data_IF_428411843389
#
_entry.id   IF_428411843389
#
_cell.length_a   1.000
_cell.length_b   1.000
_cell.length_c   1.000
_cell.angle_alpha   90.00
_cell.angle_beta   90.00
_cell.angle_gamma   90.00
#
_symmetry.space_group_name_H-M   'P 1'
#
loop_
_entity.id
_entity.type
_entity.pdbx_description
1 polymer ?
#
# COMPACT_ATOMS: atom_id res chain seq x y z
N UNK A 1 -34.26 -24.17 76.71
CA UNK A 1 -34.36 -25.83 76.91
C UNK A 1 -35.18 -26.48 77.15
N UNK A 2 -36.15 -27.43 76.46
CA UNK A 2 -36.01 -27.75 75.02
C UNK A 2 -37.85 -28.33 74.85
N UNK A 3 -37.72 -27.98 73.64
CA UNK A 3 -38.22 -28.98 72.86
C UNK A 3 -38.05 -30.24 72.64
N UNK A 4 -38.60 -31.79 72.31
CA UNK A 4 -39.56 -32.28 71.72
C UNK A 4 -39.74 -33.82 72.15
N UNK A 5 -40.70 -34.43 70.95
CA UNK A 5 -41.35 -34.84 70.73
C UNK A 5 -42.06 -36.28 70.88
N UNK A 6 -43.50 -36.57 70.86
CA UNK A 6 -44.67 -37.92 70.18
C UNK A 6 -45.64 -37.87 69.14
N UNK A 7 -45.44 -38.36 68.02
CA UNK A 7 -46.60 -37.82 66.90
C UNK A 7 -47.10 -39.33 67.53
N UNK A 8 -48.60 -38.81 67.07
CA UNK A 8 -49.47 -39.71 66.61
C UNK A 8 -50.72 -38.81 65.29
N UNK A 9 -51.59 -40.26 64.38
CA UNK A 9 -51.43 -40.68 63.40
C UNK A 9 -52.23 -40.21 62.10
N UNK A 10 -52.39 -40.50 60.70
CA UNK A 10 -52.64 -40.42 59.53
C UNK A 10 -54.24 -40.73 60.19
N UNK A 11 -54.97 -39.53 59.48
CA UNK A 11 -56.51 -39.41 59.29
C UNK A 11 -56.92 -39.85 58.26
N UNK A 12 -58.28 -40.89 58.46
CA UNK A 12 -59.53 -42.06 57.51
C UNK A 12 -60.40 -40.66 56.98
N UNK A 13 -60.89 -40.32 55.91
CA UNK A 13 -61.37 -39.85 55.45
C UNK A 13 -63.07 -39.77 56.02
N UNK A 14 -63.95 -38.99 55.59
CA UNK A 14 -65.41 -38.78 55.71
C UNK A 14 -65.59 -37.83 54.76
N UNK A 15 -66.54 -38.15 54.21
CA UNK A 15 -67.27 -37.23 52.88
C UNK A 15 -68.98 -37.20 53.56
N UNK A 16 -69.95 -37.01 52.84
CA UNK A 16 -70.36 -35.53 52.67
C UNK A 16 -71.69 -34.69 53.45
N UNK A 17 -71.11 -33.67 53.48
CA UNK A 17 -72.48 -32.78 53.55
C UNK A 17 -72.83 -31.67 53.17
N UNK A 18 -73.75 -31.53 52.03
CA UNK A 18 -73.57 -31.12 50.59
C UNK A 18 -74.42 -29.68 50.97
N UNK A 19 -73.46 -28.30 50.95
CA UNK A 19 -73.99 -27.25 51.10
C UNK A 19 -74.15 -26.87 49.73
N UNK A 20 -75.63 -25.93 49.04
CA UNK A 20 -75.58 -25.31 47.96
C UNK A 20 -75.24 -23.83 47.85
N UNK A 21 -74.42 -23.50 46.71
CA UNK A 21 -74.25 -22.19 46.31
C UNK A 21 -75.12 -21.57 45.14
N UNK A 22 -75.24 -20.81 45.88
CA UNK A 22 -76.27 -19.55 45.15
C UNK A 22 -75.63 -19.55 43.49
N UNK A 23 -76.62 -19.38 42.90
CA UNK A 23 -76.32 -18.83 41.27
C UNK A 23 -75.28 -17.92 41.00
N UNK A 24 -74.21 -18.29 40.16
CA UNK A 24 -73.61 -17.12 39.71
C UNK A 24 -74.05 -16.40 38.76
N UNK A 25 -74.61 -15.47 38.09
CA UNK A 25 -75.22 -14.72 36.74
C UNK A 25 -73.82 -14.88 35.82
N UNK A 26 -73.96 -15.55 34.82
CA UNK A 26 -73.23 -15.87 33.51
C UNK A 26 -73.08 -14.67 32.96
N UNK A 27 -72.12 -13.95 32.59
CA UNK A 27 -71.77 -12.81 31.61
C UNK A 27 -72.19 -13.62 30.97
N UNK A 28 -73.55 -12.89 29.76
CA UNK A 28 -73.93 -12.96 28.30
C UNK A 28 -72.31 -13.48 27.69
N UNK A 29 -72.83 -14.50 26.69
CA UNK A 29 -72.08 -14.47 25.42
C UNK A 29 -71.58 -14.11 24.83
N UNK A 30 -70.32 -13.38 25.30
CA UNK A 30 -70.08 -11.98 23.62
C UNK A 30 -70.16 -13.37 22.24
N UNK A 31 -70.75 -13.22 21.62
CA UNK A 31 -70.93 -13.96 20.48
C UNK A 31 -70.40 -13.45 19.39
N UNK A 32 -68.64 -13.46 19.53
CA UNK A 32 -68.48 -13.40 18.73
C UNK A 32 -68.58 -12.97 17.55
N UNK A 33 -69.02 -12.44 16.13
CA UNK A 33 -69.79 -12.59 15.45
C UNK A 33 -68.93 -13.07 14.14
N UNK A 34 -69.49 -13.90 13.34
CA UNK A 34 -68.69 -14.89 12.52
C UNK A 34 -68.18 -14.14 11.41
N UNK A 35 -67.27 -13.73 10.91
CA UNK A 35 -66.58 -12.73 9.77
C UNK A 35 -67.29 -12.73 8.49
N UNK A 36 -68.02 -11.95 8.11
CA UNK A 36 -69.15 -11.95 6.70
C UNK A 36 -67.95 -11.85 5.65
N UNK A 37 -66.64 -10.60 5.61
CA UNK A 37 -65.93 -10.65 4.52
C UNK A 37 -64.72 -10.83 4.77
N UNK A 38 -63.64 -11.12 3.09
CA UNK A 38 -62.37 -11.56 3.20
C UNK A 38 -61.64 -10.58 2.58
N UNK A 39 -60.72 -10.13 2.89
CA UNK A 39 -60.04 -9.51 2.10
C UNK A 39 -58.87 -10.32 1.51
N UNK A 40 -58.09 -10.98 0.09
CA UNK A 40 -56.98 -11.57 -0.04
C UNK A 40 -56.14 -9.96 -0.34
N UNK A 41 -54.90 -10.01 -0.03
CA UNK A 41 -54.23 -9.22 -0.04
C UNK A 41 -52.69 -9.95 -1.02
N UNK A 42 -52.13 -9.86 -2.12
CA UNK A 42 -51.20 -10.28 -3.35
C UNK A 42 -50.30 -9.66 -2.82
N UNK A 43 -48.69 -10.61 -3.09
CA UNK A 43 -47.87 -9.89 -3.01
C UNK A 43 -46.93 -10.19 -4.17
N UNK A 44 -46.59 -9.69 -5.12
CA UNK A 44 -46.30 -9.75 -6.60
C UNK A 44 -44.84 -8.83 -7.05
N UNK A 45 -44.11 -8.69 -7.64
CA UNK A 45 -43.26 -8.38 -8.36
C UNK A 45 -43.95 -7.55 -9.72
N UNK A 46 -43.02 -6.72 -10.20
CA UNK A 46 -43.97 -6.28 -11.58
C UNK A 46 -44.08 -6.75 -12.54
N UNK A 47 -43.93 -8.03 -12.74
CA UNK A 47 -44.39 -9.13 -13.89
C UNK A 47 -45.38 -9.94 -13.12
N UNK A 48 -46.26 -9.78 -11.81
CA UNK A 48 -47.38 -10.46 -11.24
C UNK A 48 -47.15 -11.62 -10.51
N UNK A 49 -45.41 -11.82 -10.41
CA UNK A 49 -45.08 -13.02 -10.18
C UNK A 49 -45.01 -13.08 -8.67
N UNK A 50 -46.18 -14.05 -7.71
CA UNK A 50 -46.18 -14.14 -6.43
C UNK A 50 -44.58 -14.06 -5.75
N UNK A 51 -44.31 -13.01 -4.95
CA UNK A 51 -42.98 -13.29 -4.02
C UNK A 51 -43.43 -13.84 -2.77
N UNK A 52 -44.44 -13.94 -2.05
CA UNK A 52 -44.99 -14.59 -0.99
C UNK A 52 -46.34 -15.21 -0.79
N UNK A 53 -46.85 -16.15 -0.22
CA UNK A 53 -48.15 -16.38 -0.26
C UNK A 53 -48.95 -15.42 0.36
N UNK A 54 -49.96 -15.11 -0.42
CA UNK A 54 -50.93 -14.27 0.05
C UNK A 54 -51.65 -14.06 1.27
N UNK A 55 -51.97 -12.94 2.28
CA UNK A 55 -52.64 -13.07 3.25
C UNK A 55 -54.10 -12.97 3.20
N UNK A 56 -54.17 -13.54 4.30
CA UNK A 56 -56.12 -13.62 3.86
C UNK A 56 -56.53 -12.12 5.45
N UNK A 57 -57.57 -11.87 4.87
CA UNK A 57 -57.65 -10.57 5.97
C UNK A 57 -59.51 -10.76 6.29
N UNK A 58 -59.64 -11.24 7.28
CA UNK A 58 -61.16 -11.44 7.68
C UNK A 58 -61.81 -10.54 8.89
N UNK A 59 -62.61 -10.31 8.26
CA UNK A 59 -64.04 -8.99 9.30
C UNK A 59 -65.33 -8.95 8.88
N UNK A 60 -66.28 -7.93 9.70
CA UNK A 60 -67.27 -7.49 9.20
C UNK A 60 -67.13 -6.30 8.03
N UNK A 61 -68.64 -6.91 7.56
CA UNK A 61 -68.53 -5.15 6.90
C UNK A 61 -68.37 -3.92 7.04
N UNK A 62 -68.27 -3.01 6.48
CA UNK A 62 -67.76 -2.19 6.62
C UNK A 62 -66.71 -1.88 7.73
N UNK A 63 -66.69 -2.60 8.47
CA UNK A 63 -64.90 -2.45 9.56
C UNK A 63 -63.97 -2.24 8.87
N UNK A 64 -62.96 -1.69 9.64
CA UNK A 64 -61.72 -1.15 9.47
C UNK A 64 -60.71 -2.42 8.96
N UNK A 65 -59.45 -2.73 7.94
CA UNK A 65 -58.79 -3.25 7.59
C UNK A 65 -57.69 -2.99 8.07
N UNK A 66 -57.12 -3.76 8.99
CA UNK A 66 -55.72 -3.34 9.73
C UNK A 66 -54.56 -4.26 8.61
N UNK A 67 -54.31 -3.68 7.87
CA UNK A 67 -53.26 -4.36 6.40
C UNK A 67 -51.89 -3.80 7.30
N UNK A 68 -50.93 -4.76 7.97
CA UNK A 68 -49.26 -4.16 7.37
C UNK A 68 -48.81 -4.40 6.84
N UNK A 69 -47.99 -3.80 5.74
CA UNK A 69 -47.51 -3.51 4.47
C UNK A 69 -45.93 -4.68 5.04
N UNK A 70 -46.39 -5.83 4.48
CA UNK A 70 -45.37 -6.90 4.92
C UNK A 70 -43.96 -6.62 4.19
N UNK A 71 -42.51 -6.32 5.08
CA UNK A 71 -41.13 -5.86 3.85
C UNK A 71 -40.77 -7.40 3.55
N UNK A 72 -40.51 -7.21 2.69
CA UNK A 72 -39.73 -8.46 1.71
C UNK A 72 -38.41 -8.22 1.27
N UNK A 73 -37.76 -9.00 1.80
CA UNK A 73 -36.12 -8.74 1.52
C UNK A 73 -35.81 -8.45 0.54
N UNK A 74 -34.73 -7.76 0.05
CA UNK A 74 -34.43 -7.44 -1.28
C UNK A 74 -35.23 -6.59 -2.21
N UNK A 75 -36.90 -6.38 -1.68
CA UNK A 75 -37.85 -5.33 -2.84
C UNK A 75 -37.93 -4.45 -1.55
N UNK A 76 -38.73 -3.03 -2.22
CA UNK A 76 -39.31 -2.07 -1.85
C UNK A 76 -40.67 -2.21 -2.30
N UNK A 77 -41.57 -1.11 -1.98
CA UNK A 77 -42.70 -1.44 -1.91
C UNK A 77 -43.27 -0.51 -3.03
N UNK A 78 -43.69 -0.19 -4.47
CA UNK A 78 -43.91 0.71 -5.50
C UNK A 78 -45.02 0.80 -5.87
N UNK A 79 -46.17 0.37 -5.50
CA UNK A 79 -47.25 0.62 -6.02
C UNK A 79 -48.38 -0.57 -4.97
N UNK A 80 -49.65 0.10 -4.83
CA UNK A 80 -51.00 -0.34 -4.26
C UNK A 80 -52.02 -0.63 -5.21
N UNK A 81 -52.68 -1.70 -5.56
CA UNK A 81 -53.64 -1.73 -6.28
C UNK A 81 -54.94 -2.34 -5.65
N UNK A 82 -56.54 -1.59 -5.34
CA UNK A 82 -57.50 -1.92 -5.13
C UNK A 82 -56.99 -2.08 -3.57
N UNK A 83 -56.65 -0.82 -3.20
CA UNK A 83 -56.43 -0.01 -1.48
C UNK A 83 -58.17 -0.14 -1.05
N UNK A 84 -58.23 -0.62 0.05
CA UNK A 84 -59.37 -0.25 0.86
C UNK A 84 -58.64 -0.28 2.54
N UNK A 85 -59.68 0.95 3.15
CA UNK A 85 -59.22 1.14 4.75
C UNK A 85 -60.58 0.21 5.25
N UNK A 86 -61.32 -0.38 4.41
CA UNK A 86 -62.63 -0.64 5.41
C UNK A 86 -62.83 -2.26 4.10
N UNK A 87 -63.76 -3.12 4.87
CA UNK A 87 -64.48 -4.29 3.75
C UNK A 87 -65.65 -3.72 3.39
N UNK A 88 -65.21 -3.27 1.63
CA UNK A 88 -66.28 -2.68 1.16
C UNK A 88 -67.21 -3.91 0.65
N UNK A 89 -67.00 -5.29 0.31
CA UNK A 89 -67.57 -6.58 -0.08
C UNK A 89 -66.97 -8.02 0.87
N UNK A 90 -68.03 -8.87 0.45
CA UNK A 90 -67.80 -9.73 1.23
C UNK A 90 -66.31 -10.79 0.48
N UNK A 91 -66.23 -10.29 -0.97
CA UNK A 91 -64.73 -10.74 -1.14
C UNK A 91 -63.85 -9.58 -2.04
N UNK A 92 -63.19 -9.15 -1.20
CA UNK A 92 -62.29 -7.95 -1.44
C UNK A 92 -60.45 -8.62 -2.35
N UNK A 93 -59.84 -7.45 -3.02
CA UNK A 93 -58.34 -8.00 -3.51
C UNK A 93 -57.96 -6.79 -3.69
N UNK A 94 -56.70 -6.97 -2.90
CA UNK A 94 -55.49 -5.73 -2.56
C UNK A 94 -54.91 -6.76 -3.37
N UNK A 95 -53.71 -5.75 -4.28
CA UNK A 95 -52.58 -6.03 -4.69
C UNK A 95 -50.98 -4.99 -4.62
N UNK A 96 -50.25 -5.75 -3.70
CA UNK A 96 -49.35 -5.01 -3.02
C UNK A 96 -48.74 -5.22 -4.43
N UNK A 97 -47.92 -4.25 -5.04
CA UNK A 97 -46.39 -4.41 -6.50
C UNK A 97 -44.87 -4.03 -5.33
N UNK A 98 -44.25 -5.14 -5.80
CA UNK A 98 -42.94 -4.51 -5.39
C UNK A 98 -41.87 -4.39 -6.53
N UNK A 99 -40.63 -3.74 -6.38
CA UNK A 99 -39.39 -3.20 -7.01
C UNK A 99 -38.41 -4.57 -6.03
N UNK A 100 -37.68 -5.07 -6.67
CA UNK A 100 -36.24 -5.38 -6.51
C UNK A 100 -35.06 -3.85 -6.72
N UNK A 101 -34.46 -3.93 -4.99
CA UNK A 101 -33.62 -3.22 -5.45
C UNK A 101 -32.46 -3.78 -5.63
N UNK A 102 -31.66 -2.89 -5.91
CA UNK A 102 -29.82 -3.14 -6.33
C UNK A 102 -29.47 -3.19 -5.35
N UNK A 103 -28.43 -4.20 -5.20
CA UNK A 103 -27.40 -4.00 -4.05
C UNK A 103 -25.76 -3.01 -4.96
N UNK A 104 -24.92 -2.64 -4.09
CA UNK A 104 -23.94 -2.36 -4.53
C UNK A 104 -22.74 -2.78 -5.41
N UNK A 105 -22.03 -2.30 -6.08
CA UNK A 105 -21.23 -3.08 -6.83
C UNK A 105 -20.23 -4.28 -6.58
N UNK A 106 -19.63 -4.65 -7.03
CA UNK A 106 -18.55 -5.83 -6.92
C UNK A 106 -17.69 -5.01 -7.94
N UNK A 107 -16.84 -4.52 -7.60
CA UNK A 107 -15.42 -4.02 -8.60
C UNK A 107 -13.98 -4.41 -9.01
N UNK A 108 -13.65 -5.12 -9.93
CA UNK A 108 -12.66 -6.13 -9.94
C UNK A 108 -11.43 -5.44 -10.46
N UNK A 109 -10.52 -5.75 -10.37
CA UNK A 109 -9.03 -4.91 -10.54
C UNK A 109 -7.76 -6.07 -10.64
N UNK A 110 -7.07 -5.75 -11.96
CA UNK A 110 -6.34 -6.92 -12.43
C UNK A 110 -4.74 -6.05 -12.29
N UNK A 111 -4.29 -6.12 -11.35
CA UNK A 111 -2.59 -5.89 -10.93
C UNK A 111 -1.36 -6.86 -11.07
N UNK A 112 -0.26 -5.92 -12.00
CA UNK A 112 0.37 -6.34 -12.07
C UNK A 112 1.35 -6.58 -10.66
N UNK A 113 1.50 -7.66 -10.14
CA UNK A 113 2.16 -8.30 -8.90
C UNK A 113 3.15 -7.53 -8.65
N UNK A 114 4.06 -7.16 -9.58
CA UNK A 114 5.83 -6.99 -9.24
C UNK A 114 5.67 -5.45 -9.58
N UNK A 115 5.05 -4.58 -10.31
CA UNK A 115 5.08 -3.68 -10.59
C UNK A 115 3.73 -2.82 -9.67
N UNK A 116 2.75 -3.32 -9.73
CA UNK A 116 2.02 -3.01 -8.71
C UNK A 116 1.03 -1.84 -10.04
N UNK A 117 0.99 -2.27 -11.08
CA UNK A 117 0.44 -1.14 -12.13
C UNK A 117 -0.91 -2.13 -12.61
N UNK A 118 -1.86 -1.49 -12.51
CA UNK A 118 -2.78 -1.74 -12.92
C UNK A 118 -2.84 -2.18 -14.57
N UNK A 119 -3.32 -3.52 -14.69
CA UNK A 119 -3.45 -4.45 -16.57
C UNK A 119 -4.29 -4.21 -17.19
N UNK A 120 -5.42 -3.52 -17.23
CA UNK A 120 -6.53 -3.23 -17.54
C UNK A 120 -7.90 -2.22 -16.45
N UNK A 121 -9.00 -1.43 -17.27
CA UNK A 121 -9.58 -0.66 -16.40
C UNK A 121 -10.27 -1.74 -15.69
N UNK A 122 -10.47 -1.14 -14.26
CA UNK A 122 -11.26 -1.75 -13.22
C UNK A 122 -12.60 -2.19 -13.95
N UNK A 123 -13.19 -3.99 -13.68
CA UNK A 123 -14.62 -3.88 -13.96
C UNK A 123 -15.39 -4.17 -12.88
N UNK A 124 -17.04 -3.58 -13.26
CA UNK A 124 -17.83 -3.73 -12.18
C UNK A 124 -18.90 -4.39 -12.42
N UNK A 125 -19.26 -5.51 -11.74
CA UNK A 125 -20.08 -6.22 -11.57
C UNK A 125 -21.62 -5.61 -11.22
N UNK A 126 -22.80 -5.18 -11.33
CA UNK A 126 -23.68 -4.63 -10.97
C UNK A 126 -24.71 -5.96 -10.72
N UNK A 127 -25.56 -6.22 -9.66
CA UNK A 127 -26.93 -7.43 -9.02
C UNK A 127 -27.94 -6.56 -8.63
N UNK A 128 -28.65 -7.29 -8.45
CA UNK A 128 -30.03 -6.79 -7.43
C UNK A 128 -29.63 -7.60 -6.20
N UNK A 129 -30.35 -6.46 -5.03
CA UNK A 129 -29.50 -7.13 -3.36
C UNK A 129 -29.99 -8.87 -3.23
N UNK A 130 -28.81 -9.16 -2.59
CA UNK A 130 -29.06 -10.70 -2.36
C UNK A 130 -28.78 -11.72 -3.52
N UNK A 131 -28.76 -11.40 -4.35
CA UNK A 131 -28.64 -12.29 -5.80
C UNK A 131 -26.64 -13.01 -5.61
N UNK A 132 -26.73 -14.02 -5.60
CA UNK A 132 -25.47 -14.40 -5.97
C UNK A 132 -24.77 -14.00 -7.18
N UNK A 133 -23.24 -13.36 -6.87
CA UNK A 133 -22.18 -13.53 -7.58
C UNK A 133 -21.28 -14.25 -7.93
N UNK A 134 -20.67 -14.62 -8.80
CA UNK A 134 -19.49 -15.35 -9.04
C UNK A 134 -18.32 -14.67 -9.67
N UNK A 135 -16.96 -14.59 -9.56
CA UNK A 135 -15.74 -14.34 -10.51
C UNK A 135 -14.90 -14.90 -10.21
N UNK A 136 -14.52 -15.11 -11.74
CA UNK A 136 -13.19 -15.77 -12.74
C UNK A 136 -12.12 -14.88 -13.07
N UNK A 137 -10.91 -14.58 -12.44
CA UNK A 137 -10.02 -14.03 -13.19
C UNK A 137 -10.09 -14.30 -14.66
N UNK A 138 -9.81 -13.13 -15.71
CA UNK A 138 -9.93 -13.08 -16.70
C UNK A 138 -8.71 -13.76 -17.38
N UNK A 139 -8.46 -14.19 -18.40
CA UNK A 139 -6.82 -13.82 -18.58
C UNK A 139 -6.20 -12.48 -19.64
N UNK A 140 -5.13 -12.89 -19.14
CA UNK A 140 -4.46 -11.59 -19.80
C UNK A 140 -3.05 -11.60 -20.78
N UNK A 141 -2.84 -11.31 -21.84
CA UNK A 141 -1.77 -11.62 -22.48
C UNK A 141 -0.11 -11.51 -21.58
N UNK A 142 0.56 -12.41 -21.27
CA UNK A 142 1.77 -12.37 -21.31
C UNK A 142 2.03 -12.63 -19.57
N UNK A 143 0.61 -12.90 -19.17
CA UNK A 143 0.38 -12.93 -17.39
C UNK A 143 0.12 -14.37 -16.98
N UNK A 144 0.28 -14.56 -16.22
CA UNK A 144 -0.44 -15.46 -15.37
C UNK A 144 -1.13 -15.62 -13.93
N UNK A 145 -2.44 -15.45 -13.43
CA UNK A 145 -2.59 -15.34 -12.23
C UNK A 145 -1.69 -15.93 -11.21
N UNK A 146 -1.38 -14.78 -9.93
CA UNK A 146 -0.11 -15.21 -9.01
C UNK A 146 -0.96 -15.43 -7.67
N UNK A 147 -2.19 -14.40 -7.93
CA UNK A 147 -2.63 -14.42 -6.18
C UNK A 147 -4.55 -13.48 -6.31
N UNK A 148 -5.41 -13.72 -5.68
CA UNK A 148 -6.00 -13.21 -5.68
C UNK A 148 -6.64 -12.77 -4.08
N UNK A 149 -7.44 -11.32 -4.11
CA UNK A 149 -7.68 -10.89 -2.82
C UNK A 149 -9.11 -10.57 -2.64
N UNK A 150 -9.92 -10.80 -1.94
CA UNK A 150 -11.53 -10.66 -1.30
C UNK A 150 -12.25 -11.82 -2.24
N UNK A 151 -13.77 -11.40 -1.32
CA UNK A 151 -14.57 -12.52 -1.97
C UNK A 151 -15.22 -12.63 -3.37
N UNK A 152 -14.90 -14.01 -4.34
CA UNK A 152 -14.88 -13.80 -5.87
C UNK A 152 -16.19 -14.97 -6.16
N UNK A 153 -16.78 -15.02 -4.65
CA UNK A 153 -18.11 -15.39 -4.80
C UNK A 153 -19.02 -14.83 -3.02
N UNK A 154 -20.13 -15.14 -3.62
CA UNK A 154 -21.35 -14.27 -2.69
C UNK A 154 -22.33 -13.35 -2.96
N UNK A 155 -22.84 -12.82 -2.42
CA UNK A 155 -24.36 -12.20 -2.54
C UNK A 155 -24.03 -10.70 -2.66
N UNK A 156 -24.99 -9.64 -3.33
CA UNK A 156 -24.54 -8.52 -3.70
C UNK A 156 -25.55 -8.01 -2.19
N UNK A 157 -24.60 -7.38 -1.57
CA UNK A 157 -25.72 -6.71 -0.39
C UNK A 157 -25.20 -4.77 -0.62
N UNK A 158 -26.11 -4.11 0.77
CA UNK A 158 -25.62 -2.68 0.81
C UNK A 158 -24.40 -2.10 0.88
N UNK A 159 -23.19 -2.72 0.95
CA UNK A 159 -22.26 -2.29 0.73
C UNK A 159 -21.30 -3.06 -0.81
N UNK A 160 -20.76 -2.20 -0.80
CA UNK A 160 -19.56 -2.14 -2.25
C UNK A 160 -18.41 -3.11 -1.75
N UNK A 161 -18.20 -4.10 -2.99
CA UNK A 161 -16.67 -5.01 -2.17
C UNK A 161 -16.08 -4.74 -3.89
N UNK A 162 -14.66 -4.97 -3.67
CA UNK A 162 -13.70 -4.92 -4.20
C UNK A 162 -12.89 -6.80 -4.19
N UNK A 163 -12.32 -6.84 -5.29
CA UNK A 163 -11.70 -8.22 -5.54
C UNK A 163 -10.45 -8.02 -6.36
N UNK A 164 -9.38 -8.27 -6.29
CA UNK A 164 -7.88 -7.77 -6.34
C UNK A 164 -7.50 -9.17 -7.01
N UNK A 165 -6.94 -8.88 -8.49
CA UNK A 165 -6.57 -10.30 -8.82
C UNK A 165 -5.21 -10.07 -9.06
N UNK A 166 -3.73 -10.05 -8.90
CA UNK A 166 -3.18 -10.06 -9.05
C UNK A 166 -2.27 -10.99 -9.56
N UNK A 167 -1.21 -10.78 -11.36
CA UNK A 167 -0.62 -11.46 -12.03
C UNK A 167 0.72 -11.07 -11.89
N UNK A 168 1.56 -12.09 -12.77
CA UNK A 168 2.60 -11.80 -12.53
C UNK A 168 2.75 -12.38 -13.84
N UNK A 169 4.48 -11.52 -14.71
CA UNK A 169 4.51 -11.96 -16.23
C UNK A 169 5.01 -13.38 -16.29
N UNK A 170 4.56 -14.03 -17.15
CA UNK A 170 4.78 -15.27 -17.81
C UNK A 170 6.14 -15.42 -18.02
N UNK A 171 7.43 -14.54 -18.30
CA UNK A 171 8.20 -14.49 -19.09
C UNK A 171 9.77 -14.40 -17.41
N UNK A 172 9.09 -14.33 -16.41
CA UNK A 172 9.72 -14.20 -15.04
C UNK A 172 9.69 -14.88 -14.03
N UNK A 173 10.61 -15.45 -13.90
CA UNK A 173 10.94 -16.68 -13.19
C UNK A 173 11.15 -16.83 -11.84
N UNK A 174 12.51 -15.33 -11.62
CA UNK A 174 12.44 -14.34 -10.43
C UNK A 174 12.27 -13.61 -10.09
N UNK A 175 11.76 -12.95 -9.08
CA UNK A 175 11.73 -11.35 -8.79
C UNK A 175 12.55 -10.95 -7.58
N UNK A 176 13.77 -10.20 -7.71
CA UNK A 176 14.04 -10.05 -5.85
C UNK A 176 14.62 -8.36 -6.05
N UNK A 177 13.82 -8.19 -4.93
CA UNK A 177 13.89 -6.99 -4.64
C UNK A 177 15.26 -6.86 -3.83
N UNK A 178 15.99 -5.43 -4.06
CA UNK A 178 17.29 -5.18 -3.49
C UNK A 178 17.71 -3.94 -3.02
N UNK A 179 18.94 -4.06 -2.52
CA UNK A 179 19.42 -2.89 -2.17
C UNK A 179 21.13 -2.89 -2.49
N UNK A 180 21.55 -3.16 -3.83
CA UNK A 180 22.71 -3.38 -4.13
C UNK A 180 23.60 -2.40 -4.95
N UNK A 181 24.14 -2.42 -5.51
CA UNK A 181 25.36 -1.54 -6.41
C UNK A 181 25.69 -2.82 -7.36
N UNK A 182 25.65 -1.77 -8.81
CA UNK A 182 26.46 -2.51 -10.09
C UNK A 182 27.36 -1.56 -10.84
N UNK A 183 28.67 -1.93 -11.01
CA UNK A 183 29.04 -1.38 -11.79
C UNK A 183 29.40 -2.10 -13.13
N UNK A 184 29.33 -1.20 -14.35
CA UNK A 184 29.22 -1.39 -15.93
C UNK A 184 30.37 -1.87 -16.57
N UNK A 185 30.75 -2.56 -16.96
CA UNK A 185 32.11 -3.02 -17.33
C UNK A 185 32.14 -2.99 -18.99
N UNK A 186 30.93 -2.87 -19.37
CA UNK A 186 30.86 -2.33 -20.81
C UNK A 186 29.51 -1.22 -21.20
N UNK A 187 29.19 -0.09 -22.13
CA UNK A 187 28.26 0.64 -22.61
C UNK A 187 26.52 -0.36 -22.77
N UNK A 188 25.94 0.16 -21.88
CA UNK A 188 24.28 -1.05 -21.55
C UNK A 188 23.32 -0.19 -22.14
N UNK A 189 22.98 -0.68 -23.09
CA UNK A 189 21.44 -0.25 -23.68
C UNK A 189 20.57 -0.31 -22.35
N UNK A 190 19.65 0.35 -22.26
CA UNK A 190 18.35 0.59 -21.37
C UNK A 190 17.45 0.73 -21.73
N UNK A 191 16.57 -0.13 -21.28
CA UNK A 191 14.81 -0.64 -21.58
C UNK A 191 13.97 -0.55 -20.69
N UNK A 192 12.60 -0.38 -21.14
CA UNK A 192 11.44 -0.50 -20.07
C UNK A 192 11.04 -1.54 -19.44
N UNK A 193 11.30 -2.93 -19.81
CA UNK A 193 11.54 -3.40 -19.05
C UNK A 193 12.31 -4.93 -19.59
N UNK A 194 12.42 -6.31 -18.81
CA UNK A 194 13.28 -7.11 -18.89
C UNK A 194 13.14 -7.78 -20.93
N UNK A 195 13.93 -7.72 -21.54
CA UNK A 195 14.04 -8.30 -23.05
C UNK A 195 12.70 -7.13 -23.43
N UNK A 196 12.56 -6.26 -22.88
CA UNK A 196 11.63 -5.04 -23.82
C UNK A 196 12.37 -3.97 -24.83
N UNK A 197 11.52 -3.35 -24.87
CA UNK A 197 11.69 -2.08 -25.74
C UNK A 197 13.05 -1.35 -25.06
N UNK A 198 14.13 -0.95 -25.90
CA UNK A 198 14.92 -0.04 -25.64
C UNK A 198 14.78 1.34 -26.08
N UNK A 199 15.20 2.33 -25.10
CA UNK A 199 15.30 4.20 -24.91
C UNK A 199 16.26 4.76 -26.11
N UNK A 200 17.01 3.75 -26.38
CA UNK A 200 17.62 4.53 -27.57
C UNK A 200 19.03 5.11 -27.42
N UNK A 201 19.15 4.44 -25.90
CA UNK A 201 20.50 5.55 -24.83
C UNK A 201 20.89 4.55 -24.08
N UNK A 202 22.46 5.27 -23.68
CA UNK A 202 23.22 4.09 -23.58
C UNK A 202 23.78 4.67 -22.24
N UNK A 203 24.19 3.75 -20.95
CA UNK A 203 24.81 4.12 -19.67
C UNK A 203 26.05 3.38 -19.68
N UNK A 204 27.18 4.44 -19.83
CA UNK A 204 28.30 4.67 -20.36
C UNK A 204 29.16 3.16 -19.25
N UNK A 205 30.50 2.48 -19.82
CA UNK A 205 31.22 1.88 -18.82
C UNK A 205 31.93 2.55 -17.80
N UNK A 206 32.03 1.56 -16.63
CA UNK A 206 32.66 2.12 -15.25
C UNK A 206 31.78 3.01 -14.63
N UNK A 207 30.48 3.20 -15.10
CA UNK A 207 29.10 3.85 -14.21
C UNK A 207 29.30 2.99 -13.21
N UNK A 208 28.53 3.18 -11.93
CA UNK A 208 27.88 2.99 -10.91
C UNK A 208 26.96 3.36 -10.25
N UNK A 209 25.73 2.29 -10.05
CA UNK A 209 24.18 2.10 -10.29
C UNK A 209 23.82 1.81 -9.27
N UNK A 210 22.78 1.77 -8.61
CA UNK A 210 22.05 1.54 -7.47
C UNK A 210 20.56 0.54 -8.00
N UNK A 211 21.26 -0.61 -7.82
CA UNK A 211 19.80 -2.31 -8.62
C UNK A 211 18.36 -1.76 -6.94
N UNK A 212 17.27 -1.76 -7.65
CA UNK A 212 16.82 -2.35 -7.03
C UNK A 212 15.90 -3.67 -6.85
N UNK A 213 15.89 -3.65 -8.38
CA UNK A 213 15.16 -5.48 -8.36
C UNK A 213 16.05 -6.23 -9.17
N UNK A 214 16.08 -7.37 -9.07
CA UNK A 214 16.93 -8.30 -10.09
C UNK A 214 15.91 -8.99 -10.39
N UNK A 215 15.60 -9.87 -11.71
CA UNK A 215 14.84 -10.46 -12.33
C UNK A 215 15.36 -11.18 -12.98
N UNK A 216 15.16 -12.74 -12.93
CA UNK A 216 15.62 -13.81 -13.88
C UNK A 216 14.20 -14.12 -14.54
N UNK A 217 14.28 -14.20 -16.11
CA UNK A 217 13.83 -14.55 -17.12
C UNK A 217 13.82 -15.86 -17.25
N UNK A 218 12.33 -16.18 -17.89
CA UNK A 218 12.77 -17.97 -18.39
C UNK A 218 13.87 -18.74 -18.53
N UNK A 219 14.35 -17.66 -20.12
CA UNK A 219 15.40 -17.83 -20.55
C UNK A 219 16.70 -17.74 -20.08
N UNK A 220 16.72 -17.75 -18.63
CA UNK A 220 17.50 -17.14 -17.88
C UNK A 220 18.39 -16.57 -18.17
N UNK A 221 18.24 -15.36 -18.82
CA UNK A 221 18.79 -13.69 -18.83
C UNK A 221 18.40 -12.96 -17.49
N UNK A 222 19.33 -13.01 -17.13
CA UNK A 222 19.17 -12.09 -15.40
C UNK A 222 19.43 -9.90 -16.32
N UNK A 223 18.16 -9.94 -15.38
CA UNK A 223 18.20 -8.15 -15.36
C UNK A 223 18.06 -6.81 -14.16
N UNK A 224 18.73 -6.09 -14.11
CA UNK A 224 18.78 -4.97 -13.66
C UNK A 224 17.79 -4.33 -13.69
N UNK A 225 17.34 -3.62 -12.57
CA UNK A 225 16.34 -2.89 -12.10
C UNK A 225 17.48 -1.48 -11.75
N UNK A 226 17.27 0.04 -12.30
CA UNK A 226 17.82 1.07 -12.16
C UNK A 226 17.28 1.99 -11.34
N UNK A 227 15.75 1.69 -11.65
CA UNK A 227 14.83 2.92 -10.79
C UNK A 227 13.22 2.80 -11.96
N UNK A 228 12.40 3.05 -11.53
CA UNK A 228 11.20 2.97 -12.13
C UNK A 228 11.33 1.69 -13.41
N UNK A 229 10.78 2.62 -14.78
CA UNK A 229 11.23 1.75 -16.16
C UNK A 229 12.35 1.63 -16.63
N UNK A 230 13.49 1.42 -15.32
CA UNK A 230 15.21 1.69 -16.57
C UNK A 230 15.72 -0.12 -16.21
N UNK A 231 15.73 -0.73 -17.22
CA UNK A 231 16.22 -2.34 -17.12
C UNK A 231 17.93 -2.34 -17.86
N UNK A 232 18.26 -3.25 -17.54
CA UNK A 232 20.01 -3.32 -18.50
C UNK A 232 20.22 -4.61 -18.67
N UNK A 233 20.69 -5.21 -19.07
CA UNK A 233 21.32 -7.06 -19.15
C UNK A 233 22.16 -7.11 -17.76
N UNK A 234 22.19 -7.87 -17.19
CA UNK A 234 23.26 -7.99 -16.05
C UNK A 234 24.72 -8.75 -16.65
N UNK A 235 25.06 -9.15 -17.88
CA UNK A 235 26.09 -9.21 -18.73
C UNK A 235 27.05 -8.61 -18.71
N UNK A 236 28.20 -8.56 -18.58
CA UNK A 236 29.77 -7.14 -18.51
C UNK A 236 29.17 -6.56 -17.34
N UNK A 237 28.64 -6.80 -16.35
CA UNK A 237 28.73 -6.05 -14.77
C UNK A 237 29.22 -6.66 -13.80
N UNK A 238 29.80 -5.91 -13.04
CA UNK A 238 30.31 -6.59 -11.82
C UNK A 238 29.31 -5.46 -10.21
N UNK A 239 29.24 -6.75 -9.76
CA UNK A 239 27.95 -6.18 -8.60
C UNK A 239 28.42 -6.28 -7.31
N UNK A 240 27.78 -4.98 -6.32
CA UNK A 240 28.63 -4.93 -5.33
C UNK A 240 27.11 -4.82 -3.93
N UNK A 241 27.58 -5.24 -2.93
CA UNK A 241 26.58 -5.62 -1.56
C UNK A 241 26.21 -4.02 -1.49
N UNK A 242 27.53 -3.37 -1.45
CA UNK A 242 27.52 -1.62 -0.54
C UNK A 242 28.22 -0.90 -1.83
N UNK A 243 27.64 0.46 -1.31
CA UNK A 243 28.84 1.71 -2.37
C UNK A 243 29.88 1.55 -1.51
N UNK A 244 30.99 1.35 -2.39
CA UNK A 244 32.52 0.99 -2.16
C UNK A 244 33.15 1.51 -3.42
N UNK A 245 33.00 3.11 -3.61
CA UNK A 245 33.57 3.95 -4.25
C UNK A 245 34.46 4.77 -3.59
N UNK A 246 35.53 4.42 -3.11
CA UNK A 246 36.79 5.01 -3.00
C UNK A 246 37.47 6.03 -3.76
N UNK A 247 36.82 7.32 -3.18
CA UNK A 247 37.13 8.09 -4.51
C UNK A 247 38.22 8.96 -4.73
N UNK A 248 39.44 8.10 -5.36
CA UNK A 248 40.76 8.35 -5.12
C UNK A 248 41.10 9.48 -5.54
N UNK A 249 41.33 10.26 -4.65
CA UNK A 249 42.06 11.57 -5.07
C UNK A 249 43.32 11.52 -6.54
N UNK A 250 43.10 12.19 -8.10
CA UNK A 250 44.27 11.95 -8.21
C UNK A 250 45.20 12.00 -7.44
N UNK A 251 46.41 11.00 -8.47
CA UNK A 251 47.47 10.76 -7.24
C UNK A 251 47.91 11.97 -7.64
N UNK A 252 48.41 13.10 -6.37
CA UNK A 252 49.16 14.01 -7.13
C UNK A 252 50.56 14.06 -7.55
N UNK A 253 50.42 14.44 -8.93
CA UNK A 253 51.93 14.27 -9.57
C UNK A 253 52.36 15.23 -9.64
N UNK A 254 53.20 15.59 -8.55
CA UNK A 254 54.05 16.37 -8.76
C UNK A 254 56.06 15.70 -8.19
N UNK A 255 56.47 15.40 -9.34
CA UNK A 255 57.66 15.08 -9.46
C UNK A 255 58.83 15.72 -8.63
N UNK A 256 59.64 15.40 -8.03
CA UNK A 256 60.83 16.61 -7.54
C UNK A 256 61.91 15.82 -8.51
N UNK A 257 62.20 17.08 -8.88
CA UNK A 257 63.21 16.95 -9.66
C UNK A 257 64.49 17.40 -9.11
N UNK A 258 64.81 18.07 -7.69
CA UNK A 258 65.92 17.97 -7.26
C UNK A 258 65.59 18.19 -5.55
N UNK A 259 66.28 17.75 -4.43
CA UNK A 259 66.10 17.95 -3.40
C UNK A 259 67.33 18.03 -2.65
N UNK A 260 67.52 18.99 -1.78
CA UNK A 260 68.85 19.13 -0.96
C UNK A 260 68.70 20.00 0.07
N UNK A 261 69.42 19.21 1.41
CA UNK A 261 69.50 19.41 2.52
C UNK A 261 70.23 20.69 3.09
N UNK A 262 69.95 21.66 3.14
CA UNK A 262 70.31 23.24 3.28
C UNK A 262 70.38 24.00 5.06
N UNK A 263 71.22 25.18 5.58
CA UNK A 263 71.12 25.80 6.55
C UNK A 263 71.25 26.90 5.97
N UNK A 264 70.03 27.60 5.49
CA UNK A 264 70.09 29.19 5.45
C UNK A 264 69.18 30.15 5.84
N UNK A 265 69.45 31.33 6.06
CA UNK A 265 68.82 32.19 6.43
C UNK A 265 67.97 32.95 6.01
N UNK A 266 67.17 33.62 6.03
CA UNK A 266 66.33 34.42 5.12
C UNK A 266 65.36 35.27 6.07
N UNK A 267 64.23 35.93 5.09
CA UNK A 267 63.20 36.34 5.61
C UNK A 267 62.03 36.37 5.20
N UNK A 268 60.80 36.21 4.75
CA UNK A 268 59.47 36.57 4.35
C UNK A 268 59.51 37.81 3.17
N UNK A 269 59.90 37.38 2.38
CA UNK A 269 59.56 38.83 1.55
C UNK A 269 58.51 39.25 0.56
N UNK A 270 57.43 39.57 1.32
CA UNK A 270 55.93 39.77 0.55
C UNK A 270 55.69 41.38 0.92
N UNK A 271 54.09 41.63 0.56
CA UNK A 271 53.64 42.85 0.65
C UNK A 271 53.75 43.41 1.59
N UNK A 272 53.98 44.71 2.34
CA UNK A 272 53.97 45.33 3.02
C UNK A 272 52.08 44.88 4.16
N UNK A 273 52.99 44.76 5.72
CA UNK A 273 51.21 43.98 6.03
C UNK A 273 50.68 42.94 5.66
N UNK A 274 51.22 42.11 4.74
CA UNK A 274 50.70 40.76 3.98
C UNK A 274 51.19 39.67 5.09
N UNK A 275 50.09 38.58 5.26
CA UNK A 275 50.23 37.49 5.42
C UNK A 275 50.31 36.49 4.07
N UNK A 276 51.61 35.37 4.40
CA UNK A 276 51.88 34.34 3.58
C UNK A 276 51.10 33.07 4.25
N UNK A 277 50.75 32.49 3.68
CA UNK A 277 50.63 30.75 3.72
C UNK A 277 51.31 30.14 4.01
N UNK A 278 51.87 29.27 4.89
CA UNK A 278 53.01 28.45 4.95
C UNK A 278 51.76 26.47 4.66
N UNK A 279 52.77 26.03 4.54
CA UNK A 279 51.84 24.71 4.33
C UNK A 279 52.48 23.44 4.76
N UNK A 280 51.83 22.37 5.06
CA UNK A 280 52.66 20.90 5.92
C UNK A 280 53.27 20.36 4.57
N UNK A 281 52.87 20.56 3.32
CA UNK A 281 53.94 20.32 2.05
C UNK A 281 53.83 20.62 1.53
N UNK A 282 54.24 20.91 0.24
CA UNK A 282 53.96 21.67 -0.70
C UNK A 282 53.26 21.28 -1.86
N UNK A 283 52.13 22.17 -1.97
CA UNK A 283 50.68 22.02 -2.67
C UNK A 283 49.68 21.41 -1.59
N UNK A 284 50.27 21.24 -0.33
CA UNK A 284 49.36 20.66 0.54
C UNK A 284 48.68 21.35 1.88
N UNK A 285 48.21 21.08 2.64
CA UNK A 285 46.99 21.91 3.66
C UNK A 285 48.15 22.89 4.58
N UNK A 286 47.02 23.64 4.77
CA UNK A 286 47.80 25.63 5.50
C UNK A 286 48.36 24.70 6.79
N UNK A 287 49.85 25.06 7.00
CA UNK A 287 50.24 24.72 8.43
C UNK A 287 49.99 25.91 8.95
N UNK A 288 49.95 27.41 8.44
CA UNK A 288 50.23 28.58 9.15
C UNK A 288 50.14 29.77 8.14
N UNK A 289 50.25 30.66 8.75
CA UNK A 289 50.59 32.26 8.49
C UNK A 289 52.06 33.03 8.73
N UNK A 290 52.73 33.26 7.62
CA UNK A 290 53.99 34.38 8.17
C UNK A 290 53.65 35.59 7.97
N UNK A 291 54.30 36.86 8.39
CA UNK A 291 54.26 38.33 8.06
C UNK A 291 55.48 38.49 7.05
N UNK A 292 55.19 39.07 6.47
CA UNK A 292 56.10 39.98 5.74
C UNK A 292 57.87 40.05 6.65
N UNK A 293 58.83 40.23 6.15
CA UNK A 293 59.91 40.52 7.18
C UNK A 293 60.33 39.71 8.36
N UNK A 294 58.94 38.43 8.46
CA UNK A 294 59.09 37.30 9.52
C UNK A 294 60.80 36.53 8.95
N UNK A 295 61.69 36.04 10.10
CA UNK A 295 63.05 35.58 9.79
C UNK A 295 62.43 33.88 9.52
N UNK A 296 63.26 33.52 8.55
CA UNK A 296 62.93 32.34 7.97
C UNK A 296 64.64 31.28 8.44
N UNK A 297 64.80 30.27 8.98
CA UNK A 297 65.39 28.95 9.26
C UNK A 297 65.01 27.68 7.78
N UNK A 298 65.75 27.90 6.95
CA UNK A 298 65.75 27.20 5.58
C UNK A 298 66.18 25.74 5.48
N UNK A 299 65.58 24.90 5.79
CA UNK A 299 66.43 23.96 5.46
C UNK A 299 66.70 22.70 4.53
N UNK A 300 65.60 22.98 4.04
CA UNK A 300 65.40 21.84 2.19
C UNK A 300 65.15 22.63 1.54
N UNK A 301 65.68 22.82 0.65
CA UNK A 301 64.95 23.32 -0.88
C UNK A 301 64.44 21.90 -2.00
N UNK A 302 63.61 22.31 -1.97
CA UNK A 302 62.64 21.35 -2.88
C UNK A 302 62.34 21.90 -4.70
N UNK A 303 62.67 21.43 -5.89
CA UNK A 303 62.46 21.71 -7.35
C UNK A 303 61.79 21.12 -7.64
N UNK A 304 59.97 21.11 -8.22
CA UNK A 304 59.63 20.47 -9.00
C UNK A 304 60.06 20.24 -10.25
N UNK A 305 58.62 19.29 -10.94
CA UNK A 305 59.02 18.91 -12.36
C UNK A 305 59.14 20.26 -13.41
N UNK A 306 57.85 21.37 -12.84
CA UNK A 306 58.24 22.31 -13.68
C UNK A 306 59.08 23.49 -13.02
N UNK A 307 59.78 23.42 -12.37
CA UNK A 307 60.74 24.03 -12.08
C UNK A 307 60.36 25.10 -10.36
N UNK A 308 59.72 25.13 -10.06
CA UNK A 308 59.19 25.95 -8.94
C UNK A 308 59.72 25.26 -7.82
N UNK A 309 60.24 26.17 -6.87
CA UNK A 309 61.17 25.96 -5.64
C UNK A 309 60.49 25.98 -4.16
N UNK A 310 60.08 25.30 -3.63
CA UNK A 310 59.96 25.53 -2.71
C UNK A 310 60.88 25.38 -1.08
N UNK A 311 61.00 25.97 -0.23
CA UNK A 311 61.65 25.84 1.10
C UNK A 311 61.15 25.12 2.23
N UNK A 312 61.23 24.07 2.80
CA UNK A 312 61.34 23.95 4.56
C UNK A 312 61.54 24.60 5.31
N UNK A 313 60.65 25.89 6.14
CA UNK A 313 60.99 26.10 7.14
C UNK A 313 60.86 25.92 8.56
N UNK A 314 61.50 26.48 9.44
CA UNK A 314 61.47 25.78 10.64
C UNK A 314 61.00 23.96 10.75
N UNK A 315 60.38 23.09 11.61
CA UNK A 315 60.78 21.86 12.06
C UNK A 315 59.89 21.26 10.47
N UNK A 316 58.64 21.57 10.01
CA UNK A 316 58.22 20.81 9.25
C UNK A 316 56.72 21.79 7.80
N UNK A 317 57.41 23.10 8.08
CA UNK A 317 56.40 23.73 6.99
C UNK A 317 57.35 23.98 5.82
N UNK A 318 56.19 24.38 4.63
CA UNK A 318 57.00 24.83 3.58
C UNK A 318 56.30 25.89 2.83
N UNK A 319 57.17 26.62 2.18
CA UNK A 319 56.79 27.91 1.60
C UNK A 319 57.15 28.28 0.44
N UNK A 320 56.66 29.13 -0.43
CA UNK A 320 57.31 29.17 -1.53
C UNK A 320 58.40 30.02 -2.33
N UNK A 321 59.07 29.97 -2.83
CA UNK A 321 60.67 30.22 -2.71
C UNK A 321 60.69 31.77 -2.89
N UNK A 322 59.95 32.10 -4.40
CA UNK A 322 59.14 33.71 -4.53
C UNK A 322 59.09 34.15 -3.52
N UNK A 323 58.91 34.09 -2.84
CA UNK A 323 58.52 34.64 -1.49
C UNK A 323 59.60 34.99 -0.37
N UNK A 324 60.58 34.42 -0.51
CA UNK A 324 61.89 34.31 0.46
C UNK A 324 63.30 34.82 -0.37
N UNK A 325 63.93 35.77 0.97
CA UNK A 325 64.78 37.10 0.55
C UNK A 325 65.84 35.94 0.77
N UNK A 326 66.74 35.46 1.23
CA UNK A 326 68.01 34.28 1.10
C UNK A 326 68.98 35.36 2.06
N UNK A 327 69.44 35.18 3.26
CA UNK A 327 70.48 36.32 3.22
C UNK A 327 71.84 35.59 2.63
N UNK A 328 73.09 36.46 1.79
CA UNK A 328 74.36 36.60 2.11
C UNK A 328 75.19 35.04 2.76
N UNK A 329 75.38 33.90 2.23
CA UNK A 329 75.93 32.92 2.53
C UNK A 329 77.53 33.61 2.99
N UNK A 330 77.75 33.56 4.24
CA UNK A 330 79.50 34.23 4.65
C UNK A 330 80.33 32.40 4.22
#
# INVERSE_FOLDING_TARGET
MSHQPTEPPVPHQLTPETLTPSTPTAPAPVTHAAPDATLVVRLVDQRDHPLQPALVLTGQLNAPVRLKIPEIPGYTLLDIQGFTQNFLSAYGLTTLVYQSIWGQPVTTYLIDYDTGQLLALPRTLRGKLRTPYQLTPPAVTGYHIFQAEGNQHGQFSDQSKRVLYFYRRDAWQTVQRVHQYVTLTADHDVYDLPAGTAYGYQFPATSLWRLFAIITLTDQSVWYNLGGNQWLAATDTQRHQHWSRVMALPPKVTTWTQRQTVHWTGHVDYVPQGRLTIYREPYGEVAGQLQNGDALDVRQCLTDDQGLVWYQVGPAAYINARYVRLNPQK
#
